data_IF_703708459610
#
_entry.id   IF_703708459610
#
_cell.length_a   1.000
_cell.length_b   1.000
_cell.length_c   1.000
_cell.angle_alpha   90.00
_cell.angle_beta   90.00
_cell.angle_gamma   90.00
#
_symmetry.space_group_name_H-M   'P 1'
#
loop_
_entity.id
_entity.type
_entity.pdbx_description
1 polymer ?
#
# COMPACT_ATOMS: atom_id res chain seq x y z
N UNK A 1 -10.71 -10.87 0.25
CA UNK A 1 -12.05 -10.43 0.63
C UNK A 1 -12.52 -10.98 -0.99
N UNK A 2 -14.19 -11.24 -1.25
CA UNK A 2 -14.46 -11.35 -2.67
C UNK A 2 -15.04 -9.79 -2.92
N UNK A 3 -14.85 -9.83 -4.24
CA UNK A 3 -15.53 -8.22 -5.21
C UNK A 3 -16.66 -8.32 -4.32
N UNK A 4 -17.25 -8.96 -4.27
CA UNK A 4 -19.11 -8.79 -3.89
C UNK A 4 -19.11 -8.34 -2.93
N UNK A 5 -18.31 -9.05 -1.71
CA UNK A 5 -17.96 -8.08 -0.25
C UNK A 5 -17.49 -7.01 -0.42
N UNK A 6 -16.16 -6.66 -1.37
CA UNK A 6 -15.69 -5.54 -1.23
C UNK A 6 -16.81 -4.08 -2.09
N UNK A 7 -17.49 -4.60 -2.70
CA UNK A 7 -18.69 -3.40 -3.35
C UNK A 7 -20.08 -2.91 -2.73
N UNK A 8 -20.12 -3.98 -1.60
CA UNK A 8 -21.07 -4.10 -0.58
C UNK A 8 -20.84 -3.11 0.81
N UNK A 9 -19.61 -2.87 0.70
CA UNK A 9 -18.49 -2.12 1.78
C UNK A 9 -19.51 -0.87 1.61
N UNK A 10 -19.78 -0.10 2.95
CA UNK A 10 -20.18 1.04 3.06
C UNK A 10 -18.96 2.08 2.71
N UNK A 11 -18.82 3.61 2.43
CA UNK A 11 -18.21 4.30 2.11
C UNK A 11 -17.88 5.41 3.55
N UNK A 12 -17.16 5.76 3.55
CA UNK A 12 -17.11 7.37 5.02
C UNK A 12 -17.06 8.19 4.06
N UNK A 13 -17.35 9.50 5.10
CA UNK A 13 -17.83 10.78 4.54
C UNK A 13 -16.53 11.04 3.23
N UNK A 14 -15.17 10.95 3.78
CA UNK A 14 -14.31 10.93 2.88
C UNK A 14 -14.48 10.05 1.30
N UNK A 15 -15.21 9.20 1.22
CA UNK A 15 -15.37 8.31 -0.36
C UNK A 15 -14.35 6.67 0.15
N UNK A 16 -13.97 7.34 1.12
CA UNK A 16 -13.09 5.49 0.68
C UNK A 16 -13.93 4.48 1.51
N UNK A 17 -13.52 3.04 1.55
CA UNK A 17 -14.23 2.09 1.83
C UNK A 17 -14.12 1.95 3.30
N UNK A 18 -15.37 1.72 4.21
CA UNK A 18 -15.55 1.74 5.74
C UNK A 18 -14.41 0.66 5.99
N UNK A 19 -13.13 0.47 6.13
CA UNK A 19 -11.79 0.30 6.48
C UNK A 19 -11.97 0.08 8.08
N UNK A 20 -12.49 0.80 8.76
CA UNK A 20 -12.47 0.44 10.70
C UNK A 20 -13.44 -0.99 10.68
N UNK A 21 -14.38 -1.10 9.92
CA UNK A 21 -15.50 -2.30 10.25
C UNK A 21 -14.67 -3.60 9.30
N UNK A 22 -13.77 -3.10 8.18
CA UNK A 22 -12.88 -4.30 8.04
C UNK A 22 -11.97 -4.65 8.87
N UNK A 23 -11.12 -4.06 9.57
CA UNK A 23 -10.07 -3.94 10.39
C UNK A 23 -10.36 -4.75 11.67
N UNK A 24 -11.79 -4.48 11.85
CA UNK A 24 -12.50 -5.13 13.55
C UNK A 24 -12.92 -6.44 13.12
N UNK A 25 -13.59 -6.48 11.87
CA UNK A 25 -14.08 -8.04 11.70
C UNK A 25 -13.06 -8.82 11.31
N UNK A 26 -11.75 -8.43 10.80
CA UNK A 26 -10.33 -9.27 10.77
C UNK A 26 -9.86 -9.48 11.95
N UNK A 27 -9.86 -8.67 12.96
CA UNK A 27 -9.13 -8.52 13.85
C UNK A 27 -7.29 -8.03 13.71
N UNK A 28 -7.26 -7.02 12.78
CA UNK A 28 -6.64 -6.17 12.24
C UNK A 28 -5.94 -5.02 13.26
N UNK A 29 -4.40 -4.47 12.79
CA UNK A 29 -3.72 -3.74 13.84
C UNK A 29 -4.38 -2.10 13.66
N UNK A 30 -4.21 -2.17 12.19
CA UNK A 30 -4.51 -0.96 11.40
C UNK A 30 -5.37 -0.89 10.60
N UNK A 31 -5.90 0.36 10.21
CA UNK A 31 -6.96 0.44 8.24
C UNK A 31 -6.36 -0.47 7.66
N UNK A 32 -4.89 0.19 7.27
CA UNK A 32 -3.57 -0.02 5.74
C UNK A 32 -3.81 -1.59 6.09
N UNK A 33 -3.56 -2.21 7.31
CA UNK A 33 -3.56 -3.93 6.98
C UNK A 33 -4.87 -4.33 6.72
N UNK A 34 -6.39 -3.44 6.90
CA UNK A 34 -7.43 -3.76 6.01
C UNK A 34 -7.62 -3.22 4.80
N UNK A 35 -7.24 -2.20 4.01
CA UNK A 35 -6.80 -1.83 2.90
C UNK A 35 -6.20 -2.92 1.99
N UNK A 36 -5.32 -3.78 2.87
CA UNK A 36 -4.76 -4.75 2.20
C UNK A 36 -5.50 -5.90 1.51
N UNK A 37 -6.50 -6.03 2.19
CA UNK A 37 -7.23 -7.22 2.01
C UNK A 37 -8.45 -6.71 0.81
N UNK A 38 -8.52 -5.18 1.06
CA UNK A 38 -9.83 -4.60 0.00
C UNK A 38 -8.59 -4.24 -1.71
N UNK A 39 -8.21 -3.08 -1.57
CA UNK A 39 -8.00 -2.39 -2.74
C UNK A 39 -6.85 -3.39 -3.77
N UNK A 40 -6.16 -4.00 -3.92
CA UNK A 40 -5.42 -4.97 -4.92
C UNK A 40 -6.69 -6.20 -5.46
N UNK A 41 -7.72 -6.67 -4.41
CA UNK A 41 -8.93 -7.45 -4.79
C UNK A 41 -9.44 -6.22 -5.89
N UNK A 42 -10.11 -5.10 -5.30
CA UNK A 42 -10.77 -4.47 -6.61
C UNK A 42 -10.00 -3.84 -7.69
N UNK A 43 -8.98 -3.95 -7.28
CA UNK A 43 -7.99 -3.19 -8.72
C UNK A 43 -7.69 -3.82 -9.34
N UNK A 44 -7.76 -5.89 -9.39
CA UNK A 44 -7.37 -6.78 -10.04
C UNK A 44 -8.88 -6.92 -10.65
N UNK A 45 -10.36 -6.58 -9.90
CA UNK A 45 -11.43 -6.72 -10.29
C UNK A 45 -11.48 -5.67 -11.38
N UNK A 46 -11.36 -4.29 -11.65
CA UNK A 46 -11.32 -3.27 -11.89
C UNK A 46 -10.59 -3.22 -13.25
N UNK A 47 -9.19 -3.81 -13.41
CA UNK A 47 -8.39 -4.19 -14.35
C UNK A 47 -8.67 -5.49 -15.21
N UNK A 48 -9.05 -6.71 -14.46
CA UNK A 48 -9.12 -7.67 -15.45
C UNK A 48 -10.80 -7.52 -16.01
N UNK A 49 -11.55 -8.13 -15.04
CA UNK A 49 -13.29 -7.60 -15.62
C UNK A 49 -13.91 -6.31 -15.92
N UNK A 50 -13.60 -5.46 -15.50
CA UNK A 50 -13.96 -4.47 -15.33
C UNK A 50 -13.75 -2.92 -16.43
N UNK A 51 -12.88 -3.49 -17.25
CA UNK A 51 -12.39 -2.50 -18.39
C UNK A 51 -11.66 -1.17 -17.64
N UNK A 52 -11.34 -1.41 -16.33
CA UNK A 52 -10.83 -0.36 -15.82
C UNK A 52 -11.54 1.28 -15.41
N UNK A 53 -12.99 0.92 -15.74
CA UNK A 53 -13.90 1.66 -15.30
C UNK A 53 -13.52 2.23 -14.06
N UNK A 54 -13.35 1.45 -12.83
CA UNK A 54 -13.37 1.92 -11.40
C UNK A 54 -11.73 2.40 -11.33
N UNK A 55 -10.90 2.83 -12.57
CA UNK A 55 -9.80 3.45 -11.75
C UNK A 55 -9.52 4.60 -11.39
N UNK A 56 -10.84 5.86 -11.41
CA UNK A 56 -10.95 7.16 -11.06
C UNK A 56 -11.42 6.93 -9.22
N UNK A 57 -12.29 5.93 -9.31
CA UNK A 57 -12.42 5.67 -7.73
C UNK A 57 -11.33 5.31 -7.21
N UNK A 58 -10.62 4.16 -7.29
CA UNK A 58 -9.27 3.49 -6.61
C UNK A 58 -8.37 4.98 -6.73
N UNK A 59 -8.07 5.47 -7.21
CA UNK A 59 -7.12 6.22 -7.42
C UNK A 59 -8.02 7.91 -6.37
N UNK A 60 -8.60 8.21 -6.60
CA UNK A 60 -9.38 9.21 -5.23
C UNK A 60 -9.57 8.27 -3.99
N UNK A 61 -9.73 7.24 -4.08
CA UNK A 61 -9.15 6.61 -2.63
C UNK A 61 -8.04 6.37 -2.02
N UNK A 62 -7.18 6.36 -2.84
CA UNK A 62 -5.62 6.16 -2.62
C UNK A 62 -4.99 7.42 -2.50
N UNK A 63 -5.74 8.40 -2.54
CA UNK A 63 -5.09 9.56 -2.45
C UNK A 63 -5.60 10.33 -0.99
N UNK A 64 -7.00 9.79 -0.77
CA UNK A 64 -7.03 9.87 0.86
C UNK A 64 -6.67 8.96 1.55
N UNK A 65 -6.27 8.05 1.23
CA UNK A 65 -5.11 7.29 2.16
C UNK A 65 -4.23 7.34 2.51
N UNK A 66 -3.33 7.75 1.36
CA UNK A 66 -2.06 8.59 1.42
C UNK A 66 -2.22 9.70 2.51
N UNK A 67 -3.15 11.13 2.12
CA UNK A 67 -3.46 11.92 3.46
C UNK A 67 -3.52 11.35 4.77
N UNK A 68 -4.06 10.29 4.93
CA UNK A 68 -4.08 9.91 6.33
C UNK A 68 -2.65 8.98 6.49
N UNK A 69 -2.50 8.32 6.44
CA UNK A 69 -0.83 7.70 6.25
C UNK A 69 -0.37 8.57 6.68
N UNK A 70 -0.12 9.99 6.21
CA UNK A 70 0.80 10.88 5.78
C UNK A 70 0.99 11.74 7.63
N UNK A 71 -0.64 11.76 7.71
CA UNK A 71 -1.13 12.23 8.75
C UNK A 71 -0.65 11.80 10.18
N UNK A 72 -0.79 10.73 10.05
CA UNK A 72 -0.97 9.28 11.30
C UNK A 72 -0.03 7.86 11.10
N UNK A 73 1.30 8.85 10.56
CA UNK A 73 2.72 8.43 10.30
C UNK A 73 3.08 7.82 11.62
N UNK A 74 3.21 5.90 11.71
CA UNK A 74 4.31 5.77 12.63
C UNK A 74 4.64 4.40 11.73
N UNK A 75 5.36 3.14 12.37
CA UNK A 75 6.49 2.51 11.78
C UNK A 75 5.35 1.43 10.99
N UNK A 76 4.48 0.72 12.20
CA UNK A 76 3.21 -0.01 11.61
C UNK A 76 2.34 0.73 10.39
N UNK A 77 1.77 1.92 11.02
CA UNK A 77 0.74 2.57 9.66
C UNK A 77 1.55 2.36 8.10
N UNK A 78 3.38 3.08 8.27
CA UNK A 78 3.91 3.29 7.26
C UNK A 78 4.52 1.94 6.84
N UNK A 79 4.58 0.70 7.08
CA UNK A 79 4.88 -0.13 6.94
C UNK A 79 3.27 -0.84 5.69
N UNK A 80 2.29 -1.05 6.78
CA UNK A 80 1.19 -1.03 5.92
C UNK A 80 0.76 -0.93 5.11
N UNK A 81 1.14 0.75 5.34
CA UNK A 81 0.74 1.13 3.73
C UNK A 81 1.30 1.22 2.69
N UNK A 82 2.76 0.79 3.19
CA UNK A 82 3.82 0.99 1.77
C UNK A 82 3.33 -0.77 1.10
N UNK A 83 3.23 -1.65 2.08
CA UNK A 83 2.18 -2.57 1.19
C UNK A 83 1.15 -2.36 0.60
N UNK A 84 0.41 -1.96 0.66
CA UNK A 84 -0.66 -1.31 0.30
C UNK A 84 -0.82 -1.02 -1.35
N UNK A 85 0.04 0.25 -0.99
CA UNK A 85 0.77 0.71 -2.52
C UNK A 85 1.50 -0.07 -3.35
N UNK A 86 2.44 -1.23 -3.19
CA UNK A 86 3.04 -1.78 -3.79
C UNK A 86 1.40 -3.07 -4.14
N UNK A 87 0.91 -3.44 -3.20
CA UNK A 87 -0.06 -4.88 -3.65
C UNK A 87 -0.89 -4.12 -4.84
N UNK A 88 -1.32 -2.92 -4.50
CA UNK A 88 -2.37 -2.14 -5.82
C UNK A 88 -1.81 -1.94 -6.52
N UNK A 89 -0.11 -1.41 -7.08
CA UNK A 89 0.30 -0.89 -7.71
C UNK A 89 0.43 -2.46 -9.02
N UNK A 90 0.92 -3.46 -8.79
CA UNK A 90 1.25 -4.77 -9.09
C UNK A 90 -0.31 -5.10 -9.94
N UNK A 91 -1.39 -4.72 -9.55
CA UNK A 91 -2.91 -4.93 -10.30
C UNK A 91 -3.56 -4.18 -10.77
N UNK A 92 -2.61 -2.79 -11.25
CA UNK A 92 -3.13 -1.87 -11.87
C UNK A 92 -2.69 -2.26 -13.24
N UNK A 93 -3.23 -2.00 -14.41
CA UNK A 93 -2.82 -2.07 -16.12
C UNK A 93 -1.44 -0.87 -16.38
N UNK A 94 -0.39 -0.88 -16.79
CA UNK A 94 0.32 -0.01 -17.57
C UNK A 94 -0.33 1.04 -18.63
N UNK A 95 -1.34 0.14 -19.10
CA UNK A 95 -1.83 1.06 -20.37
C UNK A 95 -2.57 2.56 -20.29
N UNK A 96 -2.62 2.62 -18.76
CA UNK A 96 -3.61 4.12 -18.00
C UNK A 96 -2.01 4.38 -17.73
N UNK A 97 -0.95 4.82 -18.38
CA UNK A 97 0.18 5.03 -17.43
C UNK A 97 0.17 6.16 -16.56
N UNK A 98 -0.74 7.10 -16.26
CA UNK A 98 -0.78 8.18 -15.20
C UNK A 98 -1.44 7.76 -14.28
N UNK A 99 -2.24 6.68 -13.88
CA UNK A 99 -2.54 5.84 -12.57
C UNK A 99 -1.90 4.98 -12.04
N UNK A 100 -1.16 4.37 -12.99
CA UNK A 100 0.22 3.28 -12.65
C UNK A 100 1.41 3.88 -12.15
N UNK A 101 1.57 5.08 -12.98
CA UNK A 101 2.61 6.00 -12.40
C UNK A 101 2.33 6.87 -11.14
N UNK A 102 1.22 7.26 -10.70
CA UNK A 102 0.92 8.20 -9.58
C UNK A 102 1.14 6.99 -8.54
N UNK A 103 0.10 5.43 -8.20
CA UNK A 103 0.35 5.02 -7.78
C UNK A 103 2.08 4.67 -7.37
N UNK A 104 2.58 4.10 -8.40
CA UNK A 104 3.85 3.72 -8.24
C UNK A 104 4.95 4.90 -7.46
N UNK A 105 5.07 6.33 -7.67
CA UNK A 105 5.21 7.21 -6.93
C UNK A 105 4.89 7.63 -5.51
N UNK A 106 3.73 7.30 -5.22
CA UNK A 106 3.06 7.22 -3.40
C UNK A 106 3.75 5.93 -3.37
N UNK A 107 4.51 4.72 -3.73
CA UNK A 107 4.76 3.58 -3.31
C UNK A 107 6.09 4.27 -2.84
N UNK A 108 6.94 4.63 -3.77
CA UNK A 108 8.77 5.25 -3.91
C UNK A 108 8.39 6.27 -2.84
N UNK A 109 7.42 7.36 -2.78
CA UNK A 109 7.32 7.93 -1.76
C UNK A 109 6.97 7.13 -0.13
N UNK A 110 6.49 6.37 0.00
CA UNK A 110 6.18 5.86 0.84
C UNK A 110 7.48 4.84 1.42
N UNK A 111 8.66 4.35 0.81
CA UNK A 111 9.12 3.74 0.40
C UNK A 111 10.79 4.81 1.58
N UNK A 112 10.53 5.26 0.96
CA UNK A 112 11.87 6.67 0.96
C UNK A 112 11.53 7.79 2.37
N UNK A 113 10.06 7.65 2.74
CA UNK A 113 9.69 7.82 4.38
C UNK A 113 9.81 6.81 5.33
N UNK A 114 10.27 5.60 5.60
CA UNK A 114 9.91 4.26 5.85
C UNK A 114 11.47 4.58 5.93
N UNK A 115 12.65 4.90 5.09
CA UNK A 115 13.73 4.38 5.17
C UNK A 115 14.23 6.12 5.82
N UNK A 116 14.23 7.03 5.55
CA UNK A 116 14.27 8.32 6.50
C UNK A 116 14.08 8.52 7.81
N UNK A 117 13.19 7.91 8.27
CA UNK A 117 12.59 8.24 9.56
C UNK A 117 12.58 7.00 10.67
N UNK A 118 13.49 5.83 10.14
CA UNK A 118 13.22 4.53 10.38
C UNK A 118 14.75 3.69 10.29
N UNK A 119 15.37 3.93 9.47
CA UNK A 119 16.92 2.76 9.22
C UNK A 119 17.75 3.96 9.77
N UNK A 120 18.87 3.52 10.52
CA UNK A 120 19.74 4.14 11.42
C UNK A 120 21.27 3.83 10.44
N UNK A 121 21.42 4.67 9.24
CA UNK A 121 22.71 4.02 8.75
C UNK A 121 23.98 3.82 9.05
N UNK A 122 24.29 4.50 10.22
CA UNK A 122 25.20 4.66 10.72
C UNK A 122 25.24 3.25 11.91
N UNK A 123 24.30 2.58 11.94
CA UNK A 123 24.28 1.30 13.32
C UNK A 123 23.67 0.20 11.93
N UNK A 124 23.62 0.54 10.89
CA UNK A 124 23.22 -0.20 10.05
C UNK A 124 21.61 -1.01 10.13
N UNK A 125 20.99 -0.43 10.60
CA UNK A 125 19.64 -0.97 11.60
C UNK A 125 18.26 -0.38 11.51
N UNK A 126 17.43 -1.26 11.72
CA UNK A 126 15.84 -0.50 11.83
C UNK A 126 15.70 0.04 13.05
N UNK A 127 15.12 0.91 13.26
CA UNK A 127 14.49 1.59 14.86
C UNK A 127 12.74 1.30 14.54
N UNK A 128 12.63 0.33 14.38
CA UNK A 128 10.94 -0.33 14.25
C UNK A 128 10.77 -1.96 14.91
N UNK A 129 9.77 -2.15 15.28
CA UNK A 129 9.40 -4.07 15.73
C UNK A 129 9.36 -4.48 14.99
N UNK A 130 10.13 -5.95 15.26
CA UNK A 130 10.36 -6.33 13.80
C UNK A 130 9.60 -6.89 13.07
N UNK A 131 7.94 -6.92 13.27
CA UNK A 131 6.62 -6.79 12.46
C UNK A 131 6.68 -5.36 11.68
N UNK A 132 7.04 -4.84 11.79
CA UNK A 132 6.95 -3.84 10.91
C UNK A 132 7.99 -4.14 10.20
N UNK A 133 9.41 -4.05 10.04
CA UNK A 133 10.61 -4.05 9.78
C UNK A 133 9.99 -4.96 8.37
N UNK A 134 9.74 -6.38 9.14
CA UNK A 134 9.15 -7.20 7.97
C UNK A 134 8.31 -7.32 7.01
N UNK A 135 7.24 -6.90 7.17
CA UNK A 135 5.84 -5.79 6.37
C UNK A 135 6.64 -4.94 5.72
N UNK A 136 7.79 -4.12 5.85
CA UNK A 136 8.50 -2.80 4.97
C UNK A 136 9.01 -3.40 4.24
N UNK A 137 10.12 -4.79 4.63
CA UNK A 137 11.13 -4.86 4.30
C UNK A 137 10.63 -6.15 2.99
N UNK A 138 9.81 -6.83 2.93
CA UNK A 138 8.85 -7.86 2.01
C UNK A 138 8.46 -7.24 1.16
N UNK A 139 7.56 -5.91 1.15
CA UNK A 139 7.32 -4.89 0.11
C UNK A 139 8.37 -4.30 -0.55
N UNK A 140 9.43 -3.81 -0.38
CA UNK A 140 10.67 -3.36 -0.79
C UNK A 140 11.66 -4.58 -1.65
N UNK A 141 11.56 -5.80 -0.97
CA UNK A 141 12.20 -7.14 -1.77
C UNK A 141 11.32 -7.27 -2.96
N UNK A 142 9.89 -7.60 -2.96
CA UNK A 142 9.00 -7.94 -4.10
C UNK A 142 9.16 -6.90 -4.97
N UNK A 143 9.35 -5.37 -4.55
CA UNK A 143 9.13 -4.57 -5.78
C UNK A 143 10.50 -4.45 -6.27
N UNK A 144 11.31 -4.94 -5.68
CA UNK A 144 12.91 -5.58 -6.48
C UNK A 144 13.09 -6.34 -7.10
N UNK A 145 12.23 -7.58 -6.73
CA UNK A 145 12.11 -8.87 -8.00
C UNK A 145 11.38 -8.33 -9.13
N UNK A 146 10.30 -7.56 -9.15
CA UNK A 146 9.69 -7.08 -9.77
C UNK A 146 9.99 -6.03 -10.63
N UNK A 147 11.57 -5.57 -10.78
CA UNK A 147 12.09 -4.01 -10.99
C UNK A 147 11.35 -3.26 -11.38
N UNK A 148 10.72 -2.66 -9.80
CA UNK A 148 10.14 -1.39 -9.73
C UNK A 148 10.92 -0.87 -8.86
N UNK A 149 11.90 -1.37 -8.17
CA UNK A 149 13.05 -0.50 -7.36
C UNK A 149 14.45 -0.83 -8.02
N UNK A 150 15.40 -0.57 -7.66
CA UNK A 150 17.01 -1.48 -7.99
C UNK A 150 17.33 -1.73 -6.87
N UNK A 151 17.88 -2.98 -6.89
CA UNK A 151 17.83 -3.81 -6.00
C UNK A 151 19.17 -3.31 -5.05
N UNK A 152 20.29 -2.69 -5.79
CA UNK A 152 21.36 -2.19 -4.94
C UNK A 152 21.11 -0.87 -4.07
N UNK A 153 19.78 -0.15 -4.33
CA UNK A 153 19.49 0.87 -3.58
C UNK A 153 18.83 0.57 -2.40
N UNK A 154 18.62 -0.71 -2.09
CA UNK A 154 17.66 -1.03 -1.04
C UNK A 154 18.34 -2.67 -0.40
N UNK A 155 20.04 -2.40 -0.10
CA UNK A 155 20.23 -3.48 0.67
C UNK A 155 20.17 -3.41 1.98
N UNK A 156 19.60 -2.58 2.74
CA UNK A 156 19.28 -2.90 3.98
C UNK A 156 18.17 -3.49 4.29
N UNK A 157 16.87 -4.00 2.74
CA UNK A 157 16.06 -4.90 3.18
C UNK A 157 16.17 -6.03 2.38
N UNK A 158 17.14 -6.49 1.79
CA UNK A 158 17.94 -7.29 1.33
C UNK A 158 18.37 -8.78 2.00
N UNK A 159 18.74 -8.26 3.02
CA UNK A 159 20.01 -9.00 3.95
C UNK A 159 19.13 -10.29 4.29
#
# INVERSE_FOLDING_TARGET
MTIQEIKALPRTEEGIFDLAAVQQSAGLGNIYQAADLVYPVYAAYETTENKKEGYPDIMAQMRVLKKHAESEFSAENGAAYTAVMLHTVEQISPEIYENYRELLDNFRSAVKRMLEQYYDAKENKFAMDATSEKVFCDAVQKACAEYLLLAEKYQECIR
#
